data_IF_475010895313
#
_entry.id   IF_475010895313
#
_cell.length_a   1.000
_cell.length_b   1.000
_cell.length_c   1.000
_cell.angle_alpha   90.00
_cell.angle_beta   90.00
_cell.angle_gamma   90.00
#
_symmetry.space_group_name_H-M   'P 1'
#
loop_
_entity.id
_entity.type
_entity.pdbx_description
1 polymer ?
#
# COMPACT_ATOMS: atom_id res chain seq x y z
N UNK A 1 -26.75 15.26 -17.14
CA UNK A 1 -26.47 15.28 -15.94
C UNK A 1 -26.36 14.17 -15.43
N UNK A 2 -25.34 13.34 -15.35
CA UNK A 2 -24.84 11.89 -14.89
C UNK A 2 -23.64 11.49 -15.23
N UNK A 3 -22.85 12.32 -14.61
CA UNK A 3 -21.44 11.38 -14.30
C UNK A 3 -20.82 11.59 -12.83
N UNK A 4 -21.12 11.07 -12.31
CA UNK A 4 -21.00 11.32 -10.75
C UNK A 4 -21.15 9.58 -10.19
N UNK A 5 -20.67 8.54 -10.80
CA UNK A 5 -20.44 7.74 -9.96
C UNK A 5 -18.74 7.39 -10.35
N UNK A 6 -18.53 7.89 -8.80
CA UNK A 6 -17.16 6.94 -8.57
C UNK A 6 -15.39 6.98 -8.94
N UNK A 7 -15.37 8.29 -8.74
CA UNK A 7 -13.93 8.08 -8.69
C UNK A 7 -13.66 7.81 -7.12
N UNK A 8 -14.16 6.79 -6.82
CA UNK A 8 -13.74 5.77 -5.62
C UNK A 8 -12.24 5.56 -5.81
N UNK A 9 -11.28 5.95 -5.61
CA UNK A 9 -10.33 5.73 -5.36
C UNK A 9 -10.34 4.81 -4.31
N UNK A 10 -10.02 3.57 -4.62
CA UNK A 10 -9.87 2.63 -3.53
C UNK A 10 -8.76 2.37 -2.69
N UNK A 11 -8.90 2.49 -1.37
CA UNK A 11 -7.87 2.17 -0.63
C UNK A 11 -7.85 1.08 0.28
N UNK A 12 -7.00 0.43 0.25
CA UNK A 12 -6.43 -0.93 1.03
C UNK A 12 -5.47 -0.43 1.79
N UNK A 13 -5.60 -0.80 3.15
CA UNK A 13 -4.68 -0.94 4.35
C UNK A 13 -4.21 -2.33 4.36
N UNK A 14 -2.80 -2.10 4.23
CA UNK A 14 -2.23 -3.65 4.12
C UNK A 14 -1.49 -3.77 5.70
N UNK A 15 -1.21 -5.10 6.28
CA UNK A 15 -0.36 -5.30 7.53
C UNK A 15 0.45 -6.03 7.41
N UNK A 16 1.30 -5.83 7.06
CA UNK A 16 2.50 -6.82 7.03
C UNK A 16 3.17 -7.02 8.19
N UNK A 17 3.02 -8.54 8.95
CA UNK A 17 3.85 -9.13 9.96
C UNK A 17 4.67 -10.08 9.77
N UNK A 18 6.05 -9.50 10.37
CA UNK A 18 7.20 -10.56 9.81
C UNK A 18 8.50 -10.85 10.84
N UNK A 19 9.36 -11.42 10.65
CA UNK A 19 10.58 -10.95 10.68
C UNK A 19 11.36 -9.42 10.50
N UNK A 20 12.49 -9.01 11.46
CA UNK A 20 12.96 -8.13 11.14
C UNK A 20 13.57 -7.55 9.47
N UNK A 21 14.25 -8.31 9.18
CA UNK A 21 14.59 -8.61 7.63
C UNK A 21 13.92 -8.56 6.59
N UNK A 22 12.81 -8.85 6.82
CA UNK A 22 11.55 -8.93 5.77
C UNK A 22 10.96 -7.77 5.93
N UNK A 23 9.89 -7.09 7.15
CA UNK A 23 9.89 -5.90 7.49
C UNK A 23 10.74 -4.77 7.24
N UNK A 24 12.04 -4.83 6.87
CA UNK A 24 12.65 -3.96 6.65
C UNK A 24 13.12 -3.88 5.49
N UNK A 25 12.93 -4.52 4.21
CA UNK A 25 12.90 -5.04 2.95
C UNK A 25 11.60 -4.18 2.81
N UNK A 26 10.31 -4.51 3.17
CA UNK A 26 9.12 -3.96 2.49
C UNK A 26 9.06 -2.38 3.39
N UNK A 27 9.94 -1.97 4.18
CA UNK A 27 9.79 -0.66 5.00
C UNK A 27 10.83 0.38 3.86
N UNK A 28 11.96 -0.55 3.41
CA UNK A 28 12.56 0.08 2.09
C UNK A 28 12.32 -0.10 0.53
N UNK A 29 11.13 -0.74 0.19
CA UNK A 29 10.47 -0.58 -0.74
C UNK A 29 9.44 0.38 -0.81
N UNK A 30 8.60 0.11 0.20
CA UNK A 30 7.70 1.36 0.62
C UNK A 30 8.35 2.50 0.54
N UNK A 31 9.33 3.01 1.39
CA UNK A 31 10.03 3.94 1.30
C UNK A 31 9.97 4.65 -0.45
N UNK A 32 10.78 3.80 -1.19
CA UNK A 32 11.06 3.55 -1.94
C UNK A 32 10.26 4.21 -3.41
N UNK A 33 8.98 3.69 -2.90
CA UNK A 33 7.74 4.02 -4.10
C UNK A 33 6.73 4.92 -2.84
N UNK A 34 6.79 5.46 -1.89
CA UNK A 34 5.99 6.44 -1.10
C UNK A 34 5.59 7.72 -1.94
N UNK A 35 5.32 8.41 -2.76
CA UNK A 35 4.60 9.16 -2.99
C UNK A 35 5.09 9.71 -4.60
N UNK A 36 6.01 8.79 -5.22
CA UNK A 36 6.64 9.05 -6.53
C UNK A 36 6.05 8.38 -7.59
N UNK A 37 5.82 6.86 -6.96
CA UNK A 37 5.70 5.94 -8.36
C UNK A 37 4.27 4.77 -8.22
N UNK A 38 3.56 4.75 -9.00
CA UNK A 38 2.57 3.80 -8.78
C UNK A 38 3.35 2.76 -9.44
N UNK A 39 2.31 1.66 -9.15
CA UNK A 39 3.12 0.29 -8.99
C UNK A 39 1.98 -0.57 -9.73
N UNK A 40 1.55 -1.12 -10.42
CA UNK A 40 1.05 -2.52 -10.48
C UNK A 40 1.02 -3.64 -9.66
N UNK A 41 -0.29 -3.47 -8.73
CA UNK A 41 -0.69 -4.47 -7.87
C UNK A 41 -1.73 -5.08 -7.84
N UNK A 42 -2.40 -6.16 -7.06
CA UNK A 42 -3.28 -7.15 -7.21
C UNK A 42 -3.96 -7.23 -6.00
N UNK A 43 -4.52 -6.57 -6.12
CA UNK A 43 -5.37 -6.85 -4.27
C UNK A 43 -5.60 -8.11 -4.12
N UNK A 44 -5.99 -8.92 -3.33
CA UNK A 44 -6.54 -10.73 -3.40
C UNK A 44 -7.61 -10.89 -3.71
N UNK A 45 -8.67 -9.45 -3.56
CA UNK A 45 -10.07 -9.65 -3.55
C UNK A 45 -10.48 -8.74 -5.22
N UNK A 46 -9.41 -8.50 -5.74
CA UNK A 46 -9.84 -7.43 -6.92
C UNK A 46 -9.28 -7.52 -8.15
N UNK A 47 -9.38 -6.40 -9.30
CA UNK A 47 -8.50 -6.48 -10.06
C UNK A 47 -6.67 -5.90 -10.31
N UNK A 48 -6.51 -6.20 -11.07
CA UNK A 48 -4.48 -5.74 -11.21
C UNK A 48 -5.30 -4.39 -11.58
N UNK A 49 -4.67 -3.53 -10.46
CA UNK A 49 -4.49 -1.99 -11.08
C UNK A 49 -3.12 -1.31 -10.71
N UNK A 50 -3.26 -0.27 -10.93
CA UNK A 50 -2.06 0.83 -10.52
C UNK A 50 -2.26 1.51 -9.42
N UNK A 51 -1.53 1.20 -8.33
CA UNK A 51 -1.80 1.48 -6.94
C UNK A 51 -0.53 2.17 -6.37
N UNK A 52 -0.62 3.56 -5.68
CA UNK A 52 0.36 4.07 -4.77
C UNK A 52 0.12 4.28 -3.41
N UNK A 53 1.36 4.11 -2.83
CA UNK A 53 1.55 3.79 -1.28
C UNK A 53 2.01 5.59 -0.64
N UNK A 54 0.78 6.10 -0.56
CA UNK A 54 0.67 7.26 0.53
C UNK A 54 0.98 7.18 1.52
N UNK A 55 0.47 6.31 2.10
CA UNK A 55 1.30 6.27 3.55
C UNK A 55 1.54 5.09 3.92
N UNK A 56 2.85 5.05 5.41
CA UNK A 56 2.73 3.79 6.58
C UNK A 56 3.38 4.05 6.71
N UNK A 57 2.79 3.42 7.80
CA UNK A 57 2.69 3.78 9.23
C UNK A 57 4.18 2.71 9.93
N UNK A 58 4.70 3.33 11.12
CA UNK A 58 6.17 3.28 11.99
C UNK A 58 6.33 1.57 11.70
N UNK A 59 6.94 0.56 12.41
CA UNK A 59 7.53 -0.82 12.55
C UNK A 59 7.13 -0.70 14.08
N UNK A 60 6.09 -1.78 14.31
CA UNK A 60 5.69 -1.91 15.70
C UNK A 60 6.24 -2.94 15.97
N UNK A 61 7.18 -3.35 16.81
CA UNK A 61 8.37 -4.64 17.22
C UNK A 61 7.13 -4.93 18.73
N UNK A 62 6.50 -6.34 18.70
CA UNK A 62 5.85 -6.65 19.13
C UNK A 62 7.02 -8.94 19.60
N UNK A 63 7.52 -8.79 20.90
CA UNK A 63 8.15 -9.55 21.72
C UNK A 63 9.25 -10.21 20.18
N UNK A 64 9.01 -10.41 19.09
CA UNK A 64 10.20 -10.97 18.39
C UNK A 64 9.49 -10.69 16.25
N UNK A 65 8.64 -10.22 16.71
CA UNK A 65 7.77 -9.97 15.63
C UNK A 65 7.42 -8.32 14.94
N UNK A 66 7.82 -7.61 14.08
CA UNK A 66 7.46 -6.88 13.37
C UNK A 66 6.39 -6.30 12.71
N UNK A 67 6.10 -5.59 12.55
CA UNK A 67 4.49 -4.84 11.65
C UNK A 67 4.39 -4.03 11.32
N UNK A 68 4.32 -3.75 10.16
CA UNK A 68 3.80 -2.74 9.29
C UNK A 68 2.80 -2.55 8.47
N UNK A 69 2.07 -1.66 8.51
CA UNK A 69 1.10 -1.12 7.74
C UNK A 69 1.41 -0.10 6.37
N UNK A 70 0.47 -0.26 5.59
CA UNK A 70 0.18 0.26 4.31
C UNK A 70 -0.73 0.94 3.98
N UNK A 71 -0.50 1.84 3.81
CA UNK A 71 -2.27 2.37 2.36
C UNK A 71 -2.09 2.43 1.05
N UNK A 72 -2.81 1.43 0.36
CA UNK A 72 -2.13 1.70 -0.99
C UNK A 72 -3.76 2.46 -1.59
N UNK A 73 -3.28 3.58 -2.60
CA UNK A 73 -4.30 4.13 -2.92
C UNK A 73 -4.57 4.20 -4.45
N UNK A 74 -5.96 3.60 -5.29
CA UNK A 74 -5.83 2.97 -6.49
C UNK A 74 -5.76 4.48 -6.89
N UNK A 75 -4.60 4.53 -8.27
CA UNK A 75 -5.15 5.61 -9.27
C UNK A 75 -5.15 5.29 -10.29
N UNK A 76 -5.78 6.13 -10.89
CA UNK A 76 -6.30 6.28 -12.33
C UNK A 76 -5.48 7.40 -12.63
N UNK A 77 -4.63 7.27 -13.82
CA UNK A 77 -4.03 8.61 -14.39
C UNK A 77 -5.27 8.77 -15.62
N UNK A 78 -6.11 10.23 -15.67
CA UNK A 78 -6.61 10.47 -16.70
C UNK A 78 -5.66 10.47 -18.11
#
# INVERSE_FOLDING_TARGET
MADGINNESDAFQLSFRGRAEVIAAIRAFLRRHAGVRAFNWTPPLGEPGLYVCKKFSRVFQTKHVFTITATFEQTFSP
#
